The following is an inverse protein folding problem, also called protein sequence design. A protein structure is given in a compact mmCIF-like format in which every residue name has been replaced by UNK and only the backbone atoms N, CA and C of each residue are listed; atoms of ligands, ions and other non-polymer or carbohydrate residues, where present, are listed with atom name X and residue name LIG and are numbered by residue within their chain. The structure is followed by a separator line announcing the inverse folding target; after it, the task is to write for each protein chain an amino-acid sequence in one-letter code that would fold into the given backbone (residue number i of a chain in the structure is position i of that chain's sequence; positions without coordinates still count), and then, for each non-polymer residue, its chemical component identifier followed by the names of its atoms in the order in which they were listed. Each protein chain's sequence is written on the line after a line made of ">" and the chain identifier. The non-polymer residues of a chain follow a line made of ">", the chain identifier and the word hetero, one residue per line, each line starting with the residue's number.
data_IF_810740783016
#
_entry.id   IF_810740783016
#
_cell.length_a   1.000
_cell.length_b   1.000
_cell.length_c   1.000
_cell.angle_alpha   90.00
_cell.angle_beta   90.00
_cell.angle_gamma   90.00
#
_symmetry.space_group_name_H-M   'P 1'
#
loop_
_entity.id
_entity.type
_entity.pdbx_description
1 polymer ?
#
# COMPACT_ATOMS: atom_id res chain seq x y z
N UNK A 1 -71.38 21.81 11.96
CA UNK A 1 -72.52 22.27 12.81
C UNK A 1 -72.49 20.42 13.08
N UNK A 2 -72.90 20.48 14.48
CA UNK A 2 -73.53 20.02 15.21
C UNK A 2 -72.73 18.18 15.46
N UNK A 3 -72.89 17.49 16.54
CA UNK A 3 -72.57 18.02 18.08
C UNK A 3 -72.65 16.76 19.15
N UNK A 4 -71.93 17.37 19.73
CA UNK A 4 -71.46 16.12 21.28
C UNK A 4 -73.06 15.20 21.44
N UNK A 5 -72.52 14.16 22.12
CA UNK A 5 -72.83 13.62 23.28
C UNK A 5 -72.61 12.50 24.41
N UNK A 6 -71.62 12.08 24.69
CA UNK A 6 -71.84 11.83 26.07
C UNK A 6 -72.89 10.38 25.80
N UNK A 7 -72.11 9.20 26.40
CA UNK A 7 -72.65 8.16 27.61
C UNK A 7 -71.81 7.47 28.44
N UNK A 8 -72.27 7.72 29.83
CA UNK A 8 -71.11 7.42 31.22
C UNK A 8 -71.89 6.43 31.25
N UNK A 9 -71.38 5.18 31.51
CA UNK A 9 -71.61 4.17 32.47
C UNK A 9 -70.61 3.34 33.08
N UNK A 10 -70.95 3.42 34.68
CA UNK A 10 -70.05 2.57 35.43
C UNK A 10 -69.46 0.69 35.33
N UNK A 11 -68.53 0.59 35.54
CA UNK A 11 -68.02 -0.85 35.70
C UNK A 11 -66.93 -1.02 36.85
N UNK A 12 -66.80 -1.01 37.83
CA UNK A 12 -66.23 -1.62 39.12
C UNK A 12 -65.32 -2.01 39.08
N UNK A 13 -63.97 -1.70 39.38
CA UNK A 13 -62.96 -2.81 40.03
C UNK A 13 -62.11 -3.96 39.40
N UNK A 14 -60.97 -3.92 39.31
CA UNK A 14 -59.95 -5.08 39.81
C UNK A 14 -58.43 -4.00 40.01
N UNK A 15 -58.30 -4.24 41.14
CA UNK A 15 -56.85 -4.24 41.09
C UNK A 15 -56.12 -5.18 40.87
N UNK A 16 -55.05 -5.04 39.63
CA UNK A 16 -54.11 -5.85 39.70
C UNK A 16 -52.64 -5.42 39.16
N UNK A 17 -52.09 -5.49 40.84
CA UNK A 17 -50.92 -4.96 41.21
C UNK A 17 -49.72 -4.79 39.90
N UNK A 18 -49.25 -3.83 38.56
CA UNK A 18 -48.15 -4.23 37.90
C UNK A 18 -46.93 -3.91 38.95
N UNK A 19 -46.27 -4.68 39.44
CA UNK A 19 -44.93 -4.95 39.87
C UNK A 19 -44.12 -4.30 38.34
N UNK A 20 -43.60 -3.25 38.55
CA UNK A 20 -42.53 -2.45 38.34
C UNK A 20 -41.23 -3.37 38.43
N UNK A 21 -41.12 -3.98 37.37
CA UNK A 21 -40.01 -4.99 37.34
C UNK A 21 -38.98 -4.51 36.94
N UNK A 22 -38.17 -3.30 37.58
CA UNK A 22 -36.66 -2.22 37.04
C UNK A 22 -36.01 -3.43 36.91
N UNK A 23 -35.38 -3.46 35.82
CA UNK A 23 -34.36 -4.24 35.49
C UNK A 23 -33.25 -3.73 35.49
N UNK A 24 -32.43 -4.15 37.33
CA UNK A 24 -30.83 -3.50 36.84
C UNK A 24 -30.35 -3.86 35.88
N UNK A 25 -29.23 -2.79 35.43
CA UNK A 25 -28.17 -2.74 34.28
C UNK A 25 -27.59 -2.89 35.35
N UNK A 26 -26.95 -3.85 35.65
CA UNK A 26 -25.68 -4.43 35.84
C UNK A 26 -24.90 -3.40 35.38
N UNK A 27 -23.84 -2.54 35.66
CA UNK A 27 -22.66 -2.21 35.00
C UNK A 27 -21.50 -3.16 34.63
N UNK A 28 -21.68 -3.53 33.25
CA UNK A 28 -20.45 -4.08 32.53
C UNK A 28 -18.89 -4.20 33.56
N UNK A 29 -18.77 -5.05 34.40
CA UNK A 29 -17.24 -5.06 34.87
C UNK A 29 -16.91 -4.73 33.82
N UNK A 30 -15.19 -3.83 34.19
CA UNK A 30 -14.37 -3.86 33.40
C UNK A 30 -13.53 -4.70 32.21
N UNK A 31 -13.72 -6.08 32.86
CA UNK A 31 -13.38 -7.51 32.44
C UNK A 31 -14.23 -7.49 31.44
N UNK A 32 -15.87 -6.81 30.84
CA UNK A 32 -16.70 -7.81 30.12
C UNK A 32 -16.84 -6.22 29.09
N UNK A 33 -16.05 -5.68 29.26
CA UNK A 33 -15.82 -4.11 28.41
C UNK A 33 -14.16 -5.38 27.31
N UNK A 34 -13.54 -5.31 28.37
CA UNK A 34 -12.04 -6.02 27.83
C UNK A 34 -12.34 -6.74 26.83
N UNK A 35 -13.44 -7.99 27.03
CA UNK A 35 -13.79 -9.23 26.02
C UNK A 35 -14.80 -8.61 25.12
N UNK A 36 -15.53 -7.16 25.27
CA UNK A 36 -16.07 -6.57 23.74
C UNK A 36 -15.12 -6.40 22.95
N UNK A 37 -14.03 -5.40 23.64
CA UNK A 37 -12.71 -5.48 22.30
C UNK A 37 -12.70 -6.21 21.72
N UNK A 38 -13.10 -6.70 20.41
CA UNK A 38 -12.74 -8.10 19.79
C UNK A 38 -10.85 -8.38 19.31
N UNK A 39 -10.45 -9.53 19.71
CA UNK A 39 -9.43 -10.25 19.87
C UNK A 39 -8.86 -9.69 18.72
N UNK A 40 -7.66 -8.52 19.05
CA UNK A 40 -6.51 -8.28 18.10
C UNK A 40 -6.14 -9.12 17.05
N UNK A 41 -6.14 -8.96 15.66
CA UNK A 41 -5.35 -9.84 14.63
C UNK A 41 -3.95 -10.21 14.72
N UNK A 42 -3.29 -9.46 15.97
CA UNK A 42 -1.82 -10.13 16.27
C UNK A 42 -1.89 -11.54 17.11
N UNK A 43 -3.10 -11.54 17.99
CA UNK A 43 -3.35 -12.55 18.41
C UNK A 43 -3.79 -13.77 17.68
N UNK A 44 -4.64 -13.50 17.01
CA UNK A 44 -4.69 -15.02 15.98
C UNK A 44 -3.86 -14.87 15.18
N UNK A 45 -3.45 -14.17 14.53
CA UNK A 45 -2.05 -14.84 13.60
C UNK A 45 -0.92 -15.65 14.54
N UNK A 46 -0.41 -15.55 15.59
CA UNK A 46 0.50 -16.08 16.72
C UNK A 46 -0.02 -17.18 16.88
N UNK A 47 -1.74 -17.15 17.30
CA UNK A 47 -2.31 -18.39 17.46
C UNK A 47 -2.43 -19.25 16.43
N UNK A 48 -2.41 -18.84 15.33
CA UNK A 48 -2.86 -19.84 13.89
C UNK A 48 -1.06 -20.53 13.48
N UNK A 49 -0.22 -19.48 14.55
CA UNK A 49 1.23 -19.83 13.63
C UNK A 49 1.69 -19.79 12.17
N UNK A 50 0.81 -18.86 11.49
CA UNK A 50 1.20 -17.83 10.28
C UNK A 50 0.57 -16.74 10.07
N UNK A 51 0.89 -16.28 8.47
CA UNK A 51 0.33 -14.85 8.64
C UNK A 51 0.03 -15.15 7.18
N UNK A 52 -1.28 -14.35 6.75
CA UNK A 52 -1.67 -14.58 5.78
C UNK A 52 -2.03 -12.89 4.65
N UNK A 53 -0.86 -13.13 3.94
CA UNK A 53 0.01 -12.04 3.21
C UNK A 53 -1.25 -11.21 1.74
N UNK A 54 -1.93 -10.46 1.51
CA UNK A 54 -2.14 -10.17 0.40
C UNK A 54 -1.00 -9.48 -0.32
N UNK A 55 -1.07 -10.19 -2.07
CA UNK A 55 0.16 -9.92 -2.74
C UNK A 55 -0.31 -9.61 -3.79
N UNK A 56 0.42 -8.95 -5.32
CA UNK A 56 -0.06 -8.90 -6.28
C UNK A 56 1.36 -10.47 -7.34
N UNK A 57 0.28 -10.89 -8.14
CA UNK A 57 1.45 -11.56 -9.01
C UNK A 57 1.56 -11.15 -10.61
N UNK A 58 1.48 -9.61 -10.52
CA UNK A 58 1.68 -9.32 -12.08
C UNK A 58 2.31 -7.84 -11.78
N UNK A 59 2.58 -7.43 -10.85
CA UNK A 59 3.53 -6.31 -10.52
C UNK A 59 5.07 -6.30 -10.19
N UNK A 60 6.07 -6.55 -11.56
CA UNK A 60 7.54 -6.52 -10.90
C UNK A 60 7.88 -5.02 -10.71
N UNK A 61 8.73 -5.04 -9.90
CA UNK A 61 10.16 -6.34 -9.72
C UNK A 61 9.03 -6.13 -7.94
N UNK A 62 7.91 -6.06 -7.55
CA UNK A 62 7.27 -6.19 -6.26
C UNK A 62 6.97 -7.01 -6.01
N UNK A 63 5.85 -7.86 -6.92
CA UNK A 63 4.98 -9.18 -6.54
C UNK A 63 4.73 -9.80 -8.30
N UNK A 64 5.47 -10.99 -8.28
CA UNK A 64 4.97 -11.37 -9.55
C UNK A 64 5.26 -12.82 -9.92
N UNK A 65 5.17 -13.45 -11.15
CA UNK A 65 5.48 -14.94 -11.27
C UNK A 65 6.26 -15.06 -12.27
N UNK A 66 7.68 -15.30 -11.95
CA UNK A 66 8.94 -15.74 -12.96
C UNK A 66 8.98 -16.43 -13.48
N UNK A 67 10.20 -16.41 -14.40
CA UNK A 67 9.94 -17.59 -15.04
C UNK A 67 10.23 -19.15 -14.83
N UNK A 68 10.04 -19.23 -13.88
CA UNK A 68 10.14 -20.70 -13.38
C UNK A 68 8.54 -21.02 -12.83
N UNK A 69 7.90 -19.95 -12.86
CA UNK A 69 6.60 -19.87 -12.24
C UNK A 69 6.33 -19.47 -10.62
N UNK A 70 7.43 -19.11 -10.02
CA UNK A 70 7.65 -18.84 -8.78
C UNK A 70 7.00 -17.42 -8.47
N UNK A 71 6.17 -17.31 -7.64
CA UNK A 71 5.88 -15.91 -7.08
C UNK A 71 6.52 -15.08 -6.01
N UNK A 72 7.54 -14.46 -6.61
CA UNK A 72 8.52 -13.74 -6.28
C UNK A 72 8.47 -11.87 -6.05
N UNK A 73 9.62 -11.56 -5.79
CA UNK A 73 9.31 -9.78 -5.87
C UNK A 73 10.04 -9.36 -4.71
N UNK A 74 9.80 -7.99 -4.64
CA UNK A 74 10.26 -7.23 -3.58
C UNK A 74 9.24 -7.11 -2.65
N UNK A 75 8.10 -6.52 -2.25
CA UNK A 75 6.99 -7.35 -1.63
C UNK A 75 6.83 -8.42 -1.13
N UNK A 76 7.23 -9.72 -1.48
CA UNK A 76 7.38 -11.12 -1.08
C UNK A 76 8.35 -11.27 0.13
N UNK A 77 9.94 -10.90 -0.50
CA UNK A 77 10.53 -10.53 0.23
C UNK A 77 10.98 -9.53 1.70
N UNK A 78 10.27 -8.46 1.68
CA UNK A 78 9.49 -7.62 2.97
C UNK A 78 8.41 -8.55 3.50
N UNK A 79 7.08 -9.15 2.76
CA UNK A 79 6.49 -10.16 3.70
C UNK A 79 7.26 -11.41 4.53
N UNK A 80 8.44 -11.71 3.74
CA UNK A 80 9.20 -13.34 4.53
C UNK A 80 9.58 -12.14 6.14
N UNK A 81 10.09 -11.07 5.66
CA UNK A 81 10.42 -10.44 7.08
C UNK A 81 9.57 -9.82 8.27
N UNK A 82 8.44 -9.90 7.67
CA UNK A 82 7.21 -9.59 8.87
C UNK A 82 6.78 -11.12 9.43
N UNK A 83 6.67 -11.79 8.69
CA UNK A 83 6.64 -13.36 9.01
C UNK A 83 8.23 -13.53 9.92
N UNK A 84 9.12 -13.55 9.69
CA UNK A 84 10.41 -13.56 10.13
C UNK A 84 9.66 -12.98 11.55
N UNK A 85 9.87 -11.34 11.67
CA UNK A 85 9.97 -10.80 12.96
C UNK A 85 8.56 -11.13 13.84
N UNK A 86 7.60 -11.84 13.55
CA UNK A 86 6.37 -12.23 14.01
C UNK A 86 6.99 -13.70 14.54
N UNK A 87 7.53 -14.35 13.97
CA UNK A 87 7.33 -16.19 14.37
C UNK A 87 9.11 -16.70 14.56
N UNK A 88 9.91 -15.72 14.14
CA UNK A 88 11.53 -16.28 14.00
C UNK A 88 11.96 -16.79 12.87
N UNK A 89 10.79 -17.13 11.72
CA UNK A 89 10.72 -18.20 10.95
C UNK A 89 10.03 -17.31 9.33
N UNK A 90 10.73 -17.15 8.65
CA UNK A 90 10.14 -16.41 7.62
C UNK A 90 9.08 -17.14 6.70
N UNK A 91 8.82 -18.76 6.63
CA UNK A 91 8.54 -19.39 6.20
C UNK A 91 7.05 -19.48 6.60
N UNK A 92 6.74 -19.45 7.61
CA UNK A 92 5.51 -18.96 8.48
C UNK A 92 4.49 -17.87 8.25
N UNK A 93 4.49 -17.98 6.68
CA UNK A 93 3.81 -17.33 5.66
C UNK A 93 2.81 -18.20 4.90
N UNK A 94 1.40 -17.65 4.57
CA UNK A 94 0.59 -17.98 3.12
C UNK A 94 0.49 -16.32 2.67
N UNK A 95 1.53 -16.77 1.16
CA UNK A 95 1.22 -15.25 0.15
C UNK A 95 -0.37 -16.05 -0.62
N UNK A 96 -1.49 -14.58 -0.27
CA UNK A 96 -2.61 -14.70 -0.80
C UNK A 96 -2.96 -14.03 -2.03
N UNK A 97 -2.42 -14.72 -3.43
CA UNK A 97 -2.45 -13.87 -4.80
C UNK A 97 -3.94 -12.57 -4.77
N UNK A 98 -4.11 -11.42 -4.73
CA UNK A 98 -4.92 -10.74 -5.21
C UNK A 98 -4.94 -9.41 -6.41
N UNK A 99 -6.07 -9.22 -6.95
CA UNK A 99 -5.87 -7.97 -8.00
C UNK A 99 -5.94 -6.70 -6.77
N UNK A 100 -5.60 -5.52 -7.48
CA UNK A 100 -6.30 -4.17 -6.95
C UNK A 100 -7.07 -3.85 -6.79
N UNK A 101 -8.16 -4.28 -7.39
CA UNK A 101 -10.02 -4.08 -7.07
C UNK A 101 -9.97 -4.72 -5.58
N UNK A 102 -9.77 -6.08 -5.68
CA UNK A 102 -9.70 -6.62 -4.40
C UNK A 102 -9.68 -6.57 -2.96
N UNK A 103 -8.16 -5.55 -2.75
CA UNK A 103 -7.22 -5.29 -1.53
C UNK A 103 -7.91 -5.17 -0.62
N UNK A 104 -9.02 -4.07 -0.51
CA UNK A 104 -9.44 -3.25 0.58
C UNK A 104 -10.39 -4.08 1.06
N UNK A 105 -11.18 -5.11 0.10
CA UNK A 105 -12.16 -6.12 0.67
C UNK A 105 -11.68 -6.92 1.52
N UNK A 106 -10.37 -7.80 0.77
CA UNK A 106 -10.21 -8.72 1.73
C UNK A 106 -9.16 -8.49 2.59
N UNK A 107 -8.73 -6.99 2.88
CA UNK A 107 -8.21 -6.57 4.24
C UNK A 107 -9.29 -6.39 5.11
N UNK A 108 -10.56 -5.76 4.80
CA UNK A 108 -11.48 -5.15 5.71
C UNK A 108 -12.62 -6.73 6.30
N UNK A 109 -12.73 -7.61 5.42
CA UNK A 109 -13.30 -8.80 5.85
C UNK A 109 -12.33 -9.76 6.54
N UNK A 110 -10.76 -9.53 6.69
CA UNK A 110 -10.27 -10.41 7.05
C UNK A 110 -9.80 -12.03 6.09
N UNK A 111 -9.95 -12.05 5.05
CA UNK A 111 -9.37 -13.00 4.07
C UNK A 111 -7.54 -12.88 4.16
N UNK A 112 -7.15 -11.57 4.61
CA UNK A 112 -5.98 -11.43 4.57
C UNK A 112 -5.61 -10.72 5.71
N UNK A 113 -4.24 -11.05 6.35
CA UNK A 113 -3.51 -10.58 7.96
C UNK A 113 -3.24 -9.20 7.79
N UNK A 114 -2.76 -8.87 6.72
CA UNK A 114 -2.57 -7.64 5.66
C UNK A 114 -1.98 -7.68 3.81
N UNK A 115 -1.87 -6.46 3.81
CA UNK A 115 -1.48 -6.60 2.50
C UNK A 115 -0.23 -5.92 1.78
N UNK A 116 1.06 -6.47 1.19
CA UNK A 116 1.80 -5.40 0.81
C UNK A 116 1.93 -5.48 -0.89
N UNK A 117 0.97 -5.22 -1.44
CA UNK A 117 0.94 -4.60 -3.09
C UNK A 117 1.25 -3.12 -3.67
N UNK A 118 2.40 -2.69 -3.93
CA UNK A 118 3.00 -1.59 -4.21
C UNK A 118 1.48 -0.60 -4.02
N UNK A 119 1.53 -0.44 -2.85
CA UNK A 119 0.42 0.73 -2.48
C UNK A 119 0.78 1.97 -1.69
N UNK A 120 0.93 2.74 -2.41
CA UNK A 120 1.09 4.50 -2.65
C UNK A 120 -0.19 5.01 -1.48
N UNK A 121 0.80 5.41 0.13
CA UNK A 121 -0.37 5.86 0.74
C UNK A 121 -0.89 7.33 0.50
N UNK A 122 -2.30 7.47 0.52
CA UNK A 122 -3.13 8.86 0.18
C UNK A 122 -4.08 8.81 1.49
N UNK A 123 -4.29 9.95 1.50
CA UNK A 123 -5.84 10.29 2.39
C UNK A 123 -6.74 9.81 2.44
N UNK A 124 -7.44 9.64 1.34
CA UNK A 124 -8.58 9.05 0.61
C UNK A 124 -8.50 7.78 0.93
N UNK A 125 -7.33 6.97 0.72
CA UNK A 125 -7.24 5.40 1.09
C UNK A 125 -7.19 5.15 2.20
N UNK A 126 -6.74 6.21 2.80
CA UNK A 126 -6.82 6.03 4.92
C UNK A 126 -8.08 6.12 5.17
N UNK A 127 -9.57 6.14 4.31
CA UNK A 127 -10.73 6.01 5.26
C UNK A 127 -11.19 4.69 4.77
N UNK A 128 -10.40 3.76 4.28
CA UNK A 128 -10.99 2.44 4.33
C UNK A 128 -9.89 1.58 4.71
N UNK A 129 -8.77 1.69 4.87
CA UNK A 129 -7.87 0.68 5.49
C UNK A 129 -6.35 1.76 6.24
N UNK A 130 -5.66 1.21 7.19
CA UNK A 130 -4.81 1.39 7.56
C UNK A 130 -3.18 1.08 7.43
N UNK A 131 -2.71 2.70 7.22
CA UNK A 131 -0.98 1.86 6.76
C UNK A 131 -0.16 2.34 7.59
N UNK A 132 1.10 1.28 7.11
CA UNK A 132 2.03 1.48 8.04
C UNK A 132 2.31 2.83 7.94
N UNK A 133 3.92 3.09 8.41
CA UNK A 133 4.86 3.98 7.28
C UNK A 133 5.38 3.53 6.26
N UNK A 134 6.06 4.02 5.30
CA UNK A 134 6.39 3.50 4.01
C UNK A 134 7.51 2.63 4.22
N UNK A 135 7.16 1.43 3.97
CA UNK A 135 8.34 0.73 3.67
C UNK A 135 9.41 1.04 2.56
N UNK A 136 8.95 1.48 1.32
CA UNK A 136 9.93 2.04 0.09
C UNK A 136 9.19 3.32 -0.35
N UNK A 137 10.16 4.09 -0.49
CA UNK A 137 10.11 5.65 -0.65
C UNK A 137 9.40 5.15 -2.68
N UNK A 138 8.40 6.06 -3.32
CA UNK A 138 7.97 5.89 -4.06
C UNK A 138 7.56 7.54 -4.98
N UNK A 139 7.23 7.82 -6.43
CA UNK A 139 6.79 8.81 -6.87
C UNK A 139 7.38 8.38 -8.22
N UNK A 140 6.87 9.67 -9.45
CA UNK A 140 7.09 9.05 -10.65
C UNK A 140 8.43 10.29 -11.01
N UNK A 141 9.02 9.23 -12.00
CA UNK A 141 10.24 9.80 -12.62
C UNK A 141 10.22 9.08 -14.54
N UNK A 142 11.14 10.45 -14.69
CA UNK A 142 11.39 9.97 -16.46
C UNK A 142 12.26 9.31 -16.66
N UNK A 143 12.06 8.70 -17.60
CA UNK A 143 13.20 7.10 -18.20
C UNK A 143 13.37 8.20 -20.13
N UNK A 144 14.91 8.21 -20.20
CA UNK A 144 15.43 8.21 -21.65
C UNK A 144 16.43 7.51 -21.86
N UNK A 145 16.72 7.52 -23.16
CA UNK A 145 17.69 6.92 -23.53
C UNK A 145 19.08 8.08 -23.32
N UNK A 146 20.11 7.17 -22.80
CA UNK A 146 21.30 7.82 -22.32
C UNK A 146 21.88 9.12 -22.74
N UNK A 147 21.99 8.87 -24.24
CA UNK A 147 22.52 9.73 -25.04
C UNK A 147 21.28 10.59 -25.56
N UNK A 148 19.90 10.86 -25.18
CA UNK A 148 19.35 11.79 -25.23
C UNK A 148 19.60 12.85 -24.50
N UNK A 149 19.08 14.15 -25.42
CA UNK A 149 19.64 15.42 -25.36
C UNK A 149 18.96 16.17 -24.09
N UNK A 150 17.51 15.44 -23.88
CA UNK A 150 16.65 16.13 -22.78
C UNK A 150 17.33 15.59 -21.13
N UNK A 151 17.23 17.03 -20.21
CA UNK A 151 17.98 16.82 -19.29
C UNK A 151 16.80 17.24 -17.94
N UNK A 152 16.06 18.01 -18.46
CA UNK A 152 14.80 18.24 -17.25
C UNK A 152 13.13 17.61 -17.63
N UNK A 153 12.33 17.76 -17.34
CA UNK A 153 11.44 17.29 -17.80
C UNK A 153 10.49 18.39 -18.57
N UNK A 154 11.10 19.43 -18.14
CA UNK A 154 10.48 20.68 -19.56
C UNK A 154 11.38 20.94 -21.16
N UNK A 155 12.14 20.05 -20.81
CA UNK A 155 12.59 19.68 -21.74
C UNK A 155 11.84 19.04 -22.87
N UNK A 156 11.16 18.34 -22.86
CA UNK A 156 9.74 17.20 -23.02
C UNK A 156 8.97 18.22 -23.56
N UNK A 157 8.29 19.46 -23.52
CA UNK A 157 7.32 20.27 -24.03
C UNK A 157 7.69 20.95 -25.53
N UNK A 158 7.75 19.56 -26.46
CA UNK A 158 7.53 19.50 -27.82
C UNK A 158 7.60 18.90 -28.72
N UNK A 159 6.99 19.16 -29.84
CA UNK A 159 5.94 18.40 -30.60
C UNK A 159 6.53 17.36 -31.72
N UNK A 160 8.06 16.97 -31.69
CA UNK A 160 8.65 16.25 -32.06
C UNK A 160 8.59 15.14 -30.92
N UNK A 161 8.90 15.05 -29.38
CA UNK A 161 8.79 14.44 -28.69
C UNK A 161 7.33 13.58 -28.35
N UNK A 162 7.59 12.67 -28.25
CA UNK A 162 6.68 11.64 -27.61
C UNK A 162 6.92 10.64 -25.89
N UNK A 163 5.75 11.20 -25.36
CA UNK A 163 6.00 10.54 -23.93
C UNK A 163 5.20 9.31 -23.91
N UNK A 164 5.83 8.31 -23.28
CA UNK A 164 4.87 7.27 -22.88
C UNK A 164 4.46 6.76 -21.73
N UNK A 165 3.23 6.81 -21.20
CA UNK A 165 2.60 6.64 -19.94
C UNK A 165 1.76 5.30 -20.07
N UNK A 166 1.38 5.00 -18.61
CA UNK A 166 0.10 4.29 -18.75
C UNK A 166 -1.32 4.85 -18.91
N UNK A 167 -2.34 4.11 -19.38
CA UNK A 167 -3.44 4.31 -19.64
C UNK A 167 -4.16 4.39 -18.24
N UNK A 168 -3.98 5.45 -17.54
CA UNK A 168 -4.53 6.17 -16.66
C UNK A 168 -4.75 7.77 -16.44
N UNK A 169 -6.29 8.04 -16.35
CA UNK A 169 -6.23 9.69 -16.36
C UNK A 169 -5.29 10.01 -15.86
N UNK A 170 -5.27 10.12 -14.11
CA UNK A 170 -3.82 10.97 -13.57
C UNK A 170 -2.33 10.98 -14.24
N UNK A 171 -2.42 10.04 -14.96
CA UNK A 171 -1.25 10.03 -15.51
C UNK A 171 -0.81 11.23 -17.06
N UNK A 172 -2.24 10.95 -17.71
CA UNK A 172 -2.74 11.83 -18.75
C UNK A 172 -2.98 13.19 -18.32
N UNK A 173 -3.72 13.29 -17.56
CA UNK A 173 -3.71 14.69 -16.95
C UNK A 173 -2.60 15.16 -16.89
N UNK A 174 -1.15 14.84 -15.63
CA UNK A 174 -0.44 15.00 -15.49
C UNK A 174 0.71 15.19 -16.57
N UNK A 175 0.74 14.81 -17.98
CA UNK A 175 1.51 15.18 -19.15
C UNK A 175 0.51 16.02 -20.00
N UNK A 176 -0.43 15.98 -20.01
CA UNK A 176 -0.99 17.24 -20.18
C UNK A 176 -0.57 18.75 -19.62
N UNK A 177 -0.29 18.73 -18.30
CA UNK A 177 -0.18 20.06 -17.61
C UNK A 177 1.25 20.36 -18.06
N UNK A 178 2.56 19.23 -17.65
CA UNK A 178 3.59 19.77 -17.75
C UNK A 178 4.59 19.62 -19.26
N UNK A 179 3.70 19.16 -20.00
CA UNK A 179 4.36 18.92 -21.71
C UNK A 179 3.57 19.35 -22.67
N UNK A 180 2.71 19.46 -22.60
CA UNK A 180 1.55 20.15 -23.49
C UNK A 180 1.50 19.81 -24.55
N UNK A 181 2.78 20.26 -25.30
CA UNK A 181 3.33 20.13 -26.62
C UNK A 181 3.23 18.78 -27.31
N UNK A 182 4.08 18.10 -26.41
CA UNK A 182 4.23 16.84 -26.41
C UNK A 182 3.03 15.60 -26.77
N UNK A 183 3.71 14.58 -27.48
CA UNK A 183 2.79 13.60 -28.16
C UNK A 183 2.87 12.73 -26.93
N UNK A 184 1.63 12.23 -26.95
CA UNK A 184 1.14 10.94 -25.81
C UNK A 184 1.13 9.30 -26.62
N UNK A 185 2.24 8.20 -26.19
CA UNK A 185 1.62 6.79 -26.14
C UNK A 185 1.59 6.02 -25.24
N UNK A 186 0.12 5.69 -25.03
CA UNK A 186 -0.74 5.39 -23.76
C UNK A 186 -0.26 3.59 -24.00
N UNK A 187 0.10 2.97 -22.63
CA UNK A 187 0.06 1.39 -22.82
C UNK A 187 -0.59 0.73 -21.55
N UNK A 188 -1.15 -0.70 -21.63
CA UNK A 188 -1.55 -0.86 -20.22
C UNK A 188 -0.26 -1.81 -19.59
N UNK A 189 0.15 -1.70 -19.66
CA UNK A 189 1.31 -2.37 -19.03
C UNK A 189 3.05 -1.72 -18.99
N UNK A 190 3.24 -1.96 -17.95
CA UNK A 190 4.64 -1.23 -17.19
C UNK A 190 5.79 -1.13 -18.59
N UNK A 191 6.02 -2.87 -18.60
CA UNK A 191 6.81 -3.21 -19.43
C UNK A 191 6.64 -2.62 -20.78
N UNK A 192 5.78 -2.77 -21.21
CA UNK A 192 5.51 -2.24 -22.74
C UNK A 192 5.90 -0.40 -22.90
N UNK A 193 5.50 0.13 -21.85
CA UNK A 193 5.82 2.34 -21.87
C UNK A 193 7.71 1.61 -21.63
N UNK A 194 8.13 0.79 -20.97
CA UNK A 194 9.35 1.06 -20.67
C UNK A 194 10.08 0.88 -22.02
N UNK A 195 9.77 -0.48 -22.50
CA UNK A 195 10.17 -0.75 -23.87
C UNK A 195 10.05 -0.02 -25.17
N UNK A 196 8.65 1.19 -25.04
CA UNK A 196 8.78 2.06 -26.15
C UNK A 196 9.93 3.11 -26.53
N UNK A 197 10.47 3.59 -25.34
CA UNK A 197 11.49 3.73 -25.42
C UNK A 197 12.96 3.35 -24.99
N UNK A 198 12.97 2.17 -24.90
CA UNK A 198 14.27 1.09 -25.45
C UNK A 198 14.26 0.80 -26.83
N UNK A 199 12.81 0.79 -27.50
CA UNK A 199 12.71 0.43 -29.05
C UNK A 199 12.78 1.83 -29.52
N UNK A 200 12.89 3.04 -29.15
CA UNK A 200 12.78 4.26 -30.25
C UNK A 200 11.47 4.50 -30.43
N UNK A 201 10.68 4.06 -29.94
CA UNK A 201 9.00 4.61 -30.10
C UNK A 201 8.52 5.58 -29.22
N UNK A 202 9.18 5.66 -28.07
CA UNK A 202 8.94 7.03 -27.34
C UNK A 202 10.22 7.59 -27.07
N UNK A 203 10.37 8.58 -26.60
CA UNK A 203 11.29 9.71 -26.68
C UNK A 203 11.28 9.48 -25.16
N UNK A 204 10.44 9.57 -24.13
CA UNK A 204 10.39 9.21 -22.73
C UNK A 204 9.22 8.10 -22.18
N UNK A 205 9.77 8.13 -20.71
CA UNK A 205 8.55 7.24 -20.21
C UNK A 205 8.56 7.76 -18.69
N UNK A 206 7.24 7.80 -18.26
CA UNK A 206 6.93 8.11 -16.85
C UNK A 206 6.76 6.55 -16.08
N UNK A 207 7.77 6.42 -15.12
CA UNK A 207 7.66 4.84 -13.68
C UNK A 207 7.76 5.38 -12.68
N UNK A 208 7.21 4.65 -12.30
CA UNK A 208 7.55 4.52 -10.54
C UNK A 208 8.96 4.72 -10.61
N UNK A 209 9.71 5.44 -9.47
CA UNK A 209 11.08 5.55 -9.41
C UNK A 209 11.54 4.08 -9.04
N UNK A 210 11.17 2.82 -7.90
CA UNK A 210 11.59 1.89 -8.17
C UNK A 210 11.32 0.97 -9.22
N UNK A 211 10.64 1.22 -9.78
CA UNK A 211 10.22 0.37 -11.22
C UNK A 211 10.78 0.73 -12.26
N UNK A 212 11.79 2.10 -12.16
CA UNK A 212 12.58 2.38 -13.33
C UNK A 212 13.69 2.23 -12.91
N UNK A 213 14.07 2.01 -11.26
CA UNK A 213 15.56 1.14 -11.09
C UNK A 213 15.37 -0.30 -11.68
N UNK A 214 14.37 -1.04 -11.65
CA UNK A 214 14.63 -2.25 -11.36
C UNK A 214 14.77 -2.66 -13.35
N UNK A 215 14.20 -1.42 -14.05
CA UNK A 215 14.40 -1.98 -15.52
C UNK A 215 15.87 -1.59 -15.92
N UNK A 216 16.40 -0.27 -15.44
CA UNK A 216 17.60 0.40 -16.14
C UNK A 216 18.67 -0.57 -15.69
N UNK A 217 18.44 -1.16 -14.31
CA UNK A 217 19.97 -2.17 -13.84
C UNK A 217 20.24 -3.29 -15.03
N UNK A 218 19.06 -3.54 -15.66
CA UNK A 218 19.99 -4.30 -17.12
C UNK A 218 19.52 -4.04 -18.48
N UNK A 219 19.94 -2.58 -18.25
CA UNK A 219 19.12 -1.75 -19.39
C UNK A 219 20.44 -0.59 -19.35
N UNK A 220 21.41 -0.54 -19.31
CA UNK A 220 22.48 0.38 -19.10
C UNK A 220 22.45 1.68 -20.18
N UNK A 221 21.72 1.61 -21.49
CA UNK A 221 21.78 2.77 -22.46
C UNK A 221 20.79 3.36 -22.11
N UNK A 222 19.93 3.48 -20.43
CA UNK A 222 18.68 4.10 -20.45
C UNK A 222 19.13 4.59 -19.60
N UNK A 223 18.42 5.96 -19.17
CA UNK A 223 18.40 6.46 -17.44
C UNK A 223 17.53 7.14 -16.85
N UNK A 224 17.33 7.43 -15.54
CA UNK A 224 16.33 8.21 -14.93
C UNK A 224 16.97 9.83 -15.09
N UNK A 225 16.18 10.80 -15.00
CA UNK A 225 16.38 12.25 -15.16
C UNK A 225 16.25 12.33 -13.48
N UNK A 226 17.15 13.43 -13.03
CA UNK A 226 17.78 13.56 -12.08
C UNK A 226 15.83 14.50 -11.12
N UNK A 227 15.39 15.05 -12.22
CA UNK A 227 13.76 15.36 -11.72
C UNK A 227 12.77 14.52 -11.36
N UNK A 228 11.93 14.73 -10.52
CA UNK A 228 11.14 13.84 -10.47
C UNK A 228 10.09 14.93 -10.68
N UNK A 229 8.51 13.78 -11.37
CA UNK A 229 7.53 14.36 -11.82
C UNK A 229 6.32 14.53 -10.35
N UNK A 230 6.80 13.90 -9.30
CA UNK A 230 5.68 13.88 -7.91
C UNK A 230 6.50 14.38 -7.09
N UNK A 231 5.87 14.94 -5.86
CA UNK A 231 6.69 14.59 -5.09
C UNK A 231 7.07 13.34 -4.17
N UNK A 232 7.98 13.19 -3.68
CA UNK A 232 8.27 11.53 -3.16
C UNK A 232 6.76 10.97 -2.26
N UNK A 233 6.70 10.31 -2.94
CA UNK A 233 5.32 9.47 -1.57
C UNK A 233 6.05 7.86 -1.44
N UNK A 234 5.37 7.24 -0.47
CA UNK A 234 5.49 5.94 -0.53
C UNK A 234 4.90 4.93 -0.10
N UNK A 235 5.58 3.42 -0.81
CA UNK A 235 4.22 2.87 -0.86
C UNK A 235 4.05 1.62 0.66
N UNK A 236 2.96 0.89 1.58
CA UNK A 236 3.21 0.91 2.57
C UNK A 236 2.45 -0.23 3.03
N UNK A 237 2.73 -1.30 4.06
CA UNK A 237 1.95 -2.31 4.22
C UNK A 237 0.30 -2.02 4.47
N UNK A 238 -0.30 -2.36 4.00
CA UNK A 238 -2.17 -1.93 4.74
C UNK A 238 -3.05 -3.11 5.09
N UNK A 239 -3.89 -2.36 6.55
CA UNK A 239 -4.32 -3.51 6.72
C UNK A 239 -5.91 -3.09 7.25
N UNK A 240 -6.98 -4.11 8.07
CA UNK A 240 -7.75 -3.42 8.61
C UNK A 240 -7.49 -2.54 9.57
N UNK A 241 -8.64 -1.27 9.49
CA UNK A 241 -8.17 0.06 10.27
C UNK A 241 -8.51 -0.44 11.63
N UNK A 242 -9.39 -0.95 12.50
CA UNK A 242 -9.52 -1.21 13.74
C UNK A 242 -8.80 -1.97 14.46
N UNK A 243 -7.76 -2.20 14.12
CA UNK A 243 -6.71 -2.84 15.12
C UNK A 243 -5.39 -2.38 15.37
N UNK A 244 -5.18 -1.44 16.31
CA UNK A 244 -3.98 -0.37 16.77
C UNK A 244 -2.90 -1.36 17.15
N UNK A 245 -3.12 -2.31 17.87
CA UNK A 245 -2.27 -3.52 18.44
C UNK A 245 -1.67 -4.24 17.12
N UNK A 246 -2.12 -4.53 16.04
CA UNK A 246 -1.92 -5.71 14.81
C UNK A 246 -1.08 -3.93 14.16
N UNK A 247 -1.42 -2.98 13.88
CA UNK A 247 -0.95 -1.80 13.42
C UNK A 247 0.62 -1.34 14.07
N UNK A 248 0.55 -1.40 15.41
CA UNK A 248 1.36 -0.83 16.19
C UNK A 248 2.61 -1.90 15.36
N UNK A 249 2.56 -3.26 16.11
CA UNK A 249 3.48 -4.08 15.73
C UNK A 249 3.98 -4.04 14.30
N UNK A 250 3.01 -4.54 12.87
CA UNK A 250 3.47 -4.05 11.72
C UNK A 250 4.31 -3.04 11.50
N UNK A 251 3.61 -1.61 11.91
CA UNK A 251 4.80 -0.39 11.78
C UNK A 251 5.93 -0.15 12.61
N UNK A 252 5.93 -1.08 13.79
CA UNK A 252 7.54 -1.06 14.24
C UNK A 252 7.96 -2.43 13.58
N UNK A 253 7.89 -3.04 13.22
CA UNK A 253 8.42 -4.20 11.80
C UNK A 253 8.87 -3.40 10.90
N UNK A 254 8.16 -2.69 10.57
CA UNK A 254 8.62 -1.78 9.07
C UNK A 254 9.89 -1.09 9.72
N UNK A 255 9.74 -0.15 10.88
CA UNK A 255 10.92 0.80 11.57
C UNK A 255 11.79 0.07 11.36
N UNK A 256 11.95 -1.26 11.82
CA UNK A 256 13.39 -1.88 12.26
C UNK A 256 13.66 -2.39 10.91
N UNK A 257 13.06 -2.83 10.01
CA UNK A 257 13.51 -2.49 8.42
C UNK A 257 14.33 -1.73 7.53
N UNK A 258 13.74 -0.42 7.96
CA UNK A 258 14.35 1.23 7.87
C UNK A 258 15.72 1.36 7.88
N UNK A 259 15.98 0.94 9.58
CA UNK A 259 17.39 1.60 10.34
C UNK A 259 17.37 0.76 11.71
N UNK A 260 16.86 -0.02 12.03
CA UNK A 260 16.71 -1.26 12.74
C UNK A 260 17.16 -2.69 13.28
N UNK A 261 16.91 -3.30 13.60
CA UNK A 261 17.52 -4.96 13.68
C UNK A 261 17.39 -5.66 11.96
N UNK A 262 16.19 -5.62 11.82
CA UNK A 262 15.81 -6.00 10.65
C UNK A 262 16.96 -5.44 8.93
N UNK A 263 17.71 -3.91 9.33
CA UNK A 263 18.36 -3.55 8.25
C UNK A 263 18.99 -4.08 7.19
N UNK A 264 19.85 -5.17 7.61
CA UNK A 264 20.96 -5.44 6.96
C UNK A 264 19.60 -6.80 5.91
N UNK A 265 19.06 -7.32 6.31
CA UNK A 265 17.94 -8.34 5.51
C UNK A 265 16.86 -7.64 4.31
N UNK A 266 16.37 -6.41 5.03
CA UNK A 266 16.08 -5.22 3.88
C UNK A 266 16.72 -4.83 2.79
N UNK A 267 18.29 -4.58 3.42
CA UNK A 267 19.10 -4.02 2.18
C UNK A 267 19.53 -4.38 0.91
N UNK A 268 19.58 -6.27 1.88
CA UNK A 268 19.61 -7.27 0.83
C UNK A 268 18.73 -7.41 0.01
N UNK A 269 17.60 -7.21 0.45
CA UNK A 269 16.71 -7.31 -0.52
C UNK A 269 16.31 -6.17 -1.54
N UNK A 270 16.35 -5.34 -0.86
CA UNK A 270 16.26 -4.45 -1.83
C UNK A 270 17.54 -3.93 -2.94
N UNK A 271 18.64 -4.38 -2.86
CA UNK A 271 19.82 -4.38 -3.36
C UNK A 271 19.27 -5.23 -4.75
N UNK A 272 18.86 -6.30 -4.63
CA UNK A 272 18.77 -7.32 -5.24
C UNK A 272 17.31 -7.19 -5.89
N UNK A 273 16.75 -6.09 -6.13
CA UNK A 273 15.88 -6.33 -6.85
C UNK A 273 15.76 -4.48 -7.61
N UNK A 274 16.55 -3.70 -6.81
CA UNK A 274 16.77 -2.65 -7.54
C UNK A 274 18.38 -2.16 -7.67
N UNK A 275 19.04 -2.87 -7.55
CA UNK A 275 20.37 -2.88 -7.81
C UNK A 275 21.52 -1.56 -6.94
N UNK A 276 20.71 -1.24 -6.65
CA UNK A 276 21.43 -0.32 -5.38
C UNK A 276 20.86 -0.54 -4.14
N UNK A 277 21.41 0.43 -3.27
CA UNK A 277 21.45 -0.22 -1.59
C UNK A 277 20.68 1.29 -1.31
N UNK A 278 19.76 0.74 -0.54
CA UNK A 278 18.53 2.08 -0.01
C UNK A 278 19.03 3.16 1.16
N UNK A 279 18.81 4.29 1.22
CA UNK A 279 19.54 5.01 2.20
C UNK A 279 18.77 4.65 3.51
N UNK A 280 19.55 4.72 4.34
CA UNK A 280 19.20 4.48 6.01
C UNK A 280 18.78 5.46 6.71
N UNK A 281 17.41 5.20 7.06
CA UNK A 281 16.24 6.10 7.61
C UNK A 281 16.99 6.56 8.45
N UNK A 282 17.64 5.96 9.64
CA UNK A 282 18.59 6.27 10.92
C UNK A 282 20.20 6.62 11.08
N UNK A 283 20.26 7.38 9.86
CA UNK A 283 21.70 7.47 9.59
C UNK A 283 22.23 8.63 10.15
N UNK A 284 23.13 8.69 11.76
CA UNK A 284 22.99 10.18 11.87
C UNK A 284 24.48 10.48 11.16
N UNK A 285 24.15 11.42 10.21
CA UNK A 285 25.28 12.28 9.61
C UNK A 285 25.83 13.38 10.81
N UNK A 286 27.56 11.83 11.11
CA UNK A 286 28.36 12.56 11.70
C UNK A 286 29.31 13.40 10.60
N UNK A 287 28.92 14.49 10.60
CA UNK A 287 29.87 15.39 9.92
C UNK A 287 31.44 15.84 10.69
N UNK A 288 32.09 14.87 10.74
CA UNK A 288 34.03 14.94 11.12
C UNK A 288 34.10 15.07 9.69
N UNK A 289 33.69 17.15 9.17
CA UNK A 289 34.77 17.45 8.56
C UNK A 289 36.14 17.90 9.38
N UNK A 290 36.72 16.89 9.53
CA UNK A 290 38.68 17.47 9.44
C UNK A 290 38.96 18.15 8.45
#
# INVERSE_FOLDING_TARGET
>A
MSSRREFISQASGVMAGAGLVLAQAQPATAQQATQAAGRSKLDEVRARGKVIVGVSSEAPPFGFIDDKGELVGFDIDVAKLIAKATFGDETKIELFKQGFATRWPNAQNGTIDFGIMVTTVYADRALQVAFTRPYIDSGIVVVVKKDSPIRMIADLNKPEYTVAHLTAPVQEERGKRLYPNAKFLTFDAISSQFNAVKLGRATAAQLDAPVALYYIKDNPDIRILDEWLTDVTGNAVFLRPDDFKWWLFLDTVVAEMLGGSLWSAYKTAYKKWFGIEPRHARAVQTTNKG
#
